data_IF_585243989883
#
_entry.id   IF_585243989883
#
_cell.length_a   1.000
_cell.length_b   1.000
_cell.length_c   1.000
_cell.angle_alpha   90.00
_cell.angle_beta   90.00
_cell.angle_gamma   90.00
#
_symmetry.space_group_name_H-M   'P 1'
#
loop_
_entity.id
_entity.type
_entity.pdbx_description
1 polymer ?
#
# COMPACT_ATOMS: atom_id res chain seq x y z
N UNK A 1 -13.00 13.48 -8.33
CA UNK A 1 -12.00 13.48 -7.30
C UNK A 1 -12.04 15.09 -6.51
N UNK A 2 -11.81 16.22 -7.32
CA UNK A 2 -12.01 17.53 -7.27
C UNK A 2 -12.64 18.08 -5.90
N UNK A 3 -14.01 17.42 -6.33
CA UNK A 3 -15.23 18.17 -5.52
C UNK A 3 -14.75 17.40 -3.81
N UNK A 4 -14.38 15.81 -3.77
CA UNK A 4 -13.96 15.48 -3.18
C UNK A 4 -12.59 15.65 -1.82
N UNK A 5 -12.01 16.13 -2.77
CA UNK A 5 -10.77 17.29 -1.83
C UNK A 5 -11.00 18.69 -1.15
N UNK A 6 -12.14 18.98 -1.91
CA UNK A 6 -12.50 20.50 -1.17
C UNK A 6 -13.00 19.66 0.49
N UNK A 7 -13.79 18.71 0.74
CA UNK A 7 -15.00 18.30 1.46
C UNK A 7 -13.73 17.19 2.42
N UNK A 8 -12.80 16.93 1.96
CA UNK A 8 -12.14 15.63 2.87
C UNK A 8 -10.98 16.06 3.43
N UNK A 9 -9.86 16.01 4.40
CA UNK A 9 -9.20 15.73 4.66
C UNK A 9 -7.97 14.80 4.03
N UNK A 10 -8.80 13.83 3.90
CA UNK A 10 -8.10 12.64 2.90
C UNK A 10 -9.00 11.49 2.02
N UNK A 11 -8.45 11.27 0.85
CA UNK A 11 -9.25 10.46 -0.44
C UNK A 11 -8.58 9.28 -0.75
N UNK A 12 -8.93 7.79 -0.43
CA UNK A 12 -8.65 7.08 -1.17
C UNK A 12 -9.40 6.88 -2.33
N UNK A 13 -8.75 6.10 -3.44
CA UNK A 13 -8.85 6.10 -4.48
C UNK A 13 -8.57 4.53 -4.43
N UNK A 14 -9.52 3.66 -4.35
CA UNK A 14 -9.47 2.10 -5.02
C UNK A 14 -9.47 1.72 -6.59
N UNK A 15 -8.41 0.61 -6.99
CA UNK A 15 -8.57 1.00 -8.30
C UNK A 15 -8.41 -0.89 -8.55
N UNK A 16 -10.03 -0.86 -9.67
CA UNK A 16 -9.89 -2.57 -10.74
C UNK A 16 -8.56 -2.57 -10.63
N UNK A 17 -8.52 -4.39 -10.48
CA UNK A 17 -7.41 -4.88 -11.25
C UNK A 17 -7.43 -4.66 -12.83
N UNK A 18 -6.17 -4.38 -13.30
CA UNK A 18 -6.10 -4.64 -15.29
C UNK A 18 -6.96 -3.79 -16.22
N UNK A 19 -7.24 -2.40 -15.43
CA UNK A 19 -8.27 -1.27 -16.27
C UNK A 19 -7.22 -0.28 -16.23
N UNK A 20 -6.00 -0.19 -16.65
CA UNK A 20 -5.02 0.84 -17.27
C UNK A 20 -5.18 1.93 -17.83
N UNK A 21 -6.55 2.84 -17.96
CA UNK A 21 -6.78 4.04 -18.00
C UNK A 21 -7.33 4.54 -16.50
N UNK A 22 -8.07 3.15 -15.44
CA UNK A 22 -8.71 4.13 -14.78
C UNK A 22 -7.51 4.32 -13.53
N UNK A 23 -6.37 3.18 -13.83
CA UNK A 23 -5.35 2.99 -12.57
C UNK A 23 -4.50 4.49 -13.24
N UNK A 24 -4.14 4.97 -14.84
CA UNK A 24 -3.85 5.96 -15.02
C UNK A 24 -4.52 7.26 -14.45
N UNK A 25 -5.47 7.39 -14.52
CA UNK A 25 -6.27 8.43 -14.39
C UNK A 25 -6.31 8.67 -12.72
N UNK A 26 -6.24 7.46 -11.79
CA UNK A 26 -6.31 7.88 -10.75
C UNK A 26 -4.57 8.00 -9.88
N UNK A 27 -3.53 7.84 -10.74
CA UNK A 27 -2.07 7.45 -10.79
C UNK A 27 -1.90 9.31 -10.47
N UNK A 28 -2.69 9.62 -11.54
CA UNK A 28 -2.47 11.44 -11.98
C UNK A 28 -3.22 11.87 -11.09
N UNK A 29 -3.90 11.30 -10.58
CA UNK A 29 -5.11 12.37 -9.22
C UNK A 29 -4.76 12.44 -7.95
N UNK A 30 -3.41 11.56 -7.88
CA UNK A 30 -3.40 10.90 -6.35
C UNK A 30 -1.89 12.13 -6.19
N UNK A 31 -1.87 11.95 -4.73
CA UNK A 31 -0.62 12.75 -4.08
C UNK A 31 0.42 11.18 -4.13
N UNK A 32 -0.14 10.37 -3.22
CA UNK A 32 0.62 9.25 -2.97
C UNK A 32 0.22 7.86 -3.66
N UNK A 33 1.28 7.19 -4.37
CA UNK A 33 0.42 5.99 -4.80
C UNK A 33 1.20 5.08 -4.09
N UNK A 34 -0.02 4.00 -3.28
CA UNK A 34 0.65 2.51 -2.33
C UNK A 34 0.53 1.47 -3.41
N UNK A 35 1.67 1.12 -3.64
CA UNK A 35 1.78 -0.21 -4.12
C UNK A 35 1.53 -1.55 -3.15
N UNK A 36 0.68 -2.19 -3.16
CA UNK A 36 0.35 -3.13 -2.50
C UNK A 36 1.05 -4.68 -2.90
N UNK A 37 1.45 -5.04 -2.25
CA UNK A 37 2.50 -6.62 -2.53
C UNK A 37 2.66 -7.45 -1.56
N UNK A 38 2.15 -8.31 -1.84
CA UNK A 38 3.29 -9.40 -0.65
C UNK A 38 4.80 -9.99 -1.37
N UNK A 39 5.24 -10.79 0.52
CA UNK A 39 6.57 -11.33 0.44
C UNK A 39 6.82 -12.13 -0.89
N UNK A 40 5.87 -12.84 -1.76
CA UNK A 40 5.76 -13.46 -2.52
C UNK A 40 7.28 -12.83 -3.52
N UNK A 41 8.18 -13.82 -4.49
CA UNK A 41 9.05 -12.97 -5.26
C UNK A 41 8.38 -12.72 -6.64
N UNK A 42 6.95 -13.37 -7.34
CA UNK A 42 6.82 -13.18 -7.87
C UNK A 42 5.83 -11.93 -8.04
N UNK A 43 5.24 -11.67 -6.60
CA UNK A 43 4.49 -10.41 -6.39
C UNK A 43 5.50 -9.56 -6.76
N UNK A 44 6.48 -9.63 -6.00
CA UNK A 44 7.84 -8.32 -5.67
C UNK A 44 8.06 -8.09 -7.28
N UNK A 45 8.39 -9.03 -8.52
CA UNK A 45 8.65 -8.86 -9.55
C UNK A 45 7.51 -8.43 -10.62
N UNK A 46 6.65 -8.31 -10.04
CA UNK A 46 4.91 -7.28 -10.68
C UNK A 46 4.81 -5.77 -9.93
N UNK A 47 5.35 -6.13 -8.77
CA UNK A 47 5.15 -4.32 -8.54
C UNK A 47 6.17 -3.81 -8.72
N UNK A 48 7.49 -4.70 -8.57
CA UNK A 48 8.76 -3.81 -9.63
C UNK A 48 8.15 -3.22 -10.81
N UNK A 49 7.89 -4.12 -11.75
CA UNK A 49 7.49 -3.30 -13.13
C UNK A 49 6.16 -3.03 -12.78
N UNK A 50 5.14 -2.43 -12.20
CA UNK A 50 4.28 -1.42 -11.93
C UNK A 50 4.76 -0.07 -11.53
N UNK A 51 5.67 -0.43 -10.22
CA UNK A 51 6.61 1.05 -10.25
C UNK A 51 7.11 1.73 -10.69
N UNK A 52 8.04 1.27 -11.44
CA UNK A 52 8.68 1.76 -12.95
C UNK A 52 8.06 2.31 -13.87
N UNK A 53 6.79 2.16 -13.71
CA UNK A 53 5.71 2.81 -14.71
C UNK A 53 5.17 4.05 -14.10
N UNK A 54 5.51 4.41 -12.83
CA UNK A 54 4.58 5.37 -11.99
C UNK A 54 5.75 6.80 -11.52
N UNK A 55 5.09 7.95 -12.39
CA UNK A 55 5.92 8.88 -11.99
C UNK A 55 5.19 9.79 -11.32
N UNK A 56 4.76 9.40 -9.88
CA UNK A 56 4.38 9.78 -8.86
C UNK A 56 4.68 9.29 -7.48
N UNK A 57 5.15 9.98 -6.59
CA UNK A 57 5.50 9.67 -5.10
C UNK A 57 4.93 8.37 -4.92
N UNK A 58 5.30 7.43 -4.64
CA UNK A 58 4.63 6.36 -4.00
C UNK A 58 5.54 5.32 -2.85
N UNK A 59 4.78 4.18 -2.10
CA UNK A 59 5.34 3.94 -1.18
C UNK A 59 4.79 2.47 -1.27
N UNK A 60 5.61 1.26 -1.10
CA UNK A 60 4.83 -0.27 -0.67
C UNK A 60 4.83 -0.86 0.71
N UNK A 61 3.56 -1.18 0.60
CA UNK A 61 2.89 -1.64 2.05
C UNK A 61 2.78 -3.22 1.47
N UNK A 62 3.93 -3.83 2.53
CA UNK A 62 3.55 -5.62 2.27
C UNK A 62 2.67 -5.97 3.11
N UNK A 63 1.72 -6.74 2.47
CA UNK A 63 0.58 -7.33 3.07
C UNK A 63 0.69 -8.91 3.63
N UNK A 64 -0.09 -9.52 3.93
CA UNK A 64 0.02 -11.65 4.30
C UNK A 64 1.15 -11.10 5.14
N UNK A 65 1.86 -10.48 5.69
CA UNK A 65 3.51 -11.16 6.20
C UNK A 65 3.13 -11.62 7.24
N UNK A 66 3.90 -12.15 7.70
CA UNK A 66 4.67 -13.17 8.29
C UNK A 66 5.93 -13.15 9.50
N UNK A 67 5.73 -12.52 10.42
CA UNK A 67 6.67 -11.75 11.57
C UNK A 67 8.19 -12.79 11.44
N UNK A 68 9.25 -12.62 11.30
CA UNK A 68 10.45 -13.53 11.02
C UNK A 68 10.60 -14.45 10.25
N UNK A 69 10.20 -14.42 9.13
CA UNK A 69 10.23 -15.46 8.01
C UNK A 69 11.46 -14.56 7.21
N UNK A 70 12.34 -15.89 6.61
CA UNK A 70 13.18 -15.72 5.78
C UNK A 70 12.68 -14.59 4.53
N UNK A 71 11.35 -14.98 3.84
CA UNK A 71 10.37 -14.48 3.37
C UNK A 71 10.58 -13.19 3.30
N UNK A 72 9.92 -12.27 4.21
CA UNK A 72 9.94 -10.68 4.97
C UNK A 72 10.88 -10.16 4.65
N UNK A 73 11.87 -10.71 5.39
CA UNK A 73 13.64 -10.05 5.10
C UNK A 73 13.97 -9.97 3.97
N UNK A 74 14.15 -11.12 3.04
CA UNK A 74 14.16 -11.11 1.53
C UNK A 74 13.28 -9.59 0.68
N UNK A 75 11.88 -10.03 1.14
CA UNK A 75 11.24 -8.90 0.53
C UNK A 75 11.37 -7.68 1.27
N UNK A 76 11.82 -7.22 2.23
CA UNK A 76 12.22 -5.51 2.64
C UNK A 76 13.96 -5.57 2.25
N UNK A 77 14.81 -6.57 1.76
CA UNK A 77 16.11 -6.48 1.32
C UNK A 77 15.66 -5.95 -0.17
N UNK A 78 14.96 -6.37 -0.74
CA UNK A 78 14.60 -6.47 -1.89
C UNK A 78 14.29 -5.14 -2.52
N UNK A 79 13.12 -4.79 -1.38
CA UNK A 79 12.58 -3.05 -1.50
C UNK A 79 14.09 -2.08 -1.66
N UNK A 80 14.62 -2.20 -0.74
CA UNK A 80 15.90 -1.52 -0.09
C UNK A 80 16.77 -1.75 -1.37
N UNK A 81 17.20 -2.27 -2.19
CA UNK A 81 18.44 -2.61 -3.01
C UNK A 81 17.67 -1.77 -4.52
N UNK A 82 16.34 -1.87 -4.71
CA UNK A 82 15.34 -1.20 -6.03
C UNK A 82 15.43 0.31 -5.83
N UNK A 83 16.14 0.72 -4.19
CA UNK A 83 15.67 2.31 -3.99
C UNK A 83 13.85 2.19 -3.36
N UNK A 84 13.48 1.46 -3.21
CA UNK A 84 11.75 1.86 -3.18
C UNK A 84 11.18 2.01 -1.32
N UNK A 85 10.43 3.20 -1.52
CA UNK A 85 10.17 3.74 -0.36
C UNK A 85 9.09 2.94 0.21
N UNK A 86 8.99 2.15 1.54
CA UNK A 86 8.15 1.52 1.91
C UNK A 86 7.25 1.82 3.53
N UNK A 87 6.10 1.33 3.38
CA UNK A 87 5.87 1.66 4.80
C UNK A 87 6.94 0.80 5.87
N UNK A 88 6.38 1.35 6.91
CA UNK A 88 7.33 0.61 8.14
C UNK A 88 6.50 -0.23 8.88
N UNK A 89 5.16 -0.11 8.91
CA UNK A 89 4.25 -0.92 9.62
C UNK A 89 3.89 -2.17 8.18
N UNK A 90 3.78 -3.30 8.53
CA UNK A 90 3.21 -4.34 7.64
C UNK A 90 1.90 -4.86 7.75
N UNK A 91 1.13 -5.13 6.87
CA UNK A 91 -0.44 -5.99 7.28
C UNK A 91 -0.20 -7.69 7.38
N UNK A 92 -0.23 -8.01 8.21
CA UNK A 92 0.18 -9.37 8.73
C UNK A 92 -1.18 -10.34 8.30
N UNK A 93 -0.47 -11.86 7.88
CA UNK A 93 -1.56 -12.63 7.44
C UNK A 93 -2.54 -13.17 8.53
N UNK A 94 -3.50 -13.27 8.89
CA UNK A 94 -4.42 -13.31 9.60
C UNK A 94 -5.20 -13.72 9.30
N UNK A 95 -6.26 -14.70 9.72
CA UNK A 95 -7.20 -15.36 9.28
C UNK A 95 -8.70 -14.51 9.57
N UNK A 96 -8.57 -13.70 10.45
CA UNK A 96 -9.47 -12.93 11.49
C UNK A 96 -9.49 -11.78 9.70
N UNK A 97 -8.50 -11.05 9.44
CA UNK A 97 -8.33 -10.22 8.16
C UNK A 97 -9.31 -11.59 6.95
N UNK A 98 -8.85 -12.50 6.54
CA UNK A 98 -9.67 -12.97 5.35
C UNK A 98 -11.55 -12.84 5.89
N UNK A 99 -11.68 -13.11 7.11
CA UNK A 99 -13.39 -13.28 7.33
C UNK A 99 -14.02 -12.17 7.56
N UNK A 100 -13.20 -10.79 7.72
CA UNK A 100 -13.80 -9.59 7.31
C UNK A 100 -14.34 -9.35 6.51
N UNK A 101 -14.02 -9.56 5.29
CA UNK A 101 -14.34 -9.27 3.83
C UNK A 101 -16.02 -9.86 4.35
N UNK A 102 -16.28 -10.89 5.14
CA UNK A 102 -17.72 -11.57 5.32
C UNK A 102 -18.45 -10.94 5.84
N UNK A 103 -17.97 -10.30 7.28
CA UNK A 103 -19.12 -10.23 8.41
C UNK A 103 -18.50 -8.17 8.24
N UNK A 104 -17.71 -7.90 7.13
CA UNK A 104 -17.83 -6.09 6.92
C UNK A 104 -17.19 -5.35 8.53
N UNK A 105 -16.61 -6.01 9.17
CA UNK A 105 -15.56 -6.24 10.35
C UNK A 105 -14.19 -6.01 10.66
N UNK A 106 -14.04 -4.45 10.65
CA UNK A 106 -11.75 -4.95 10.83
C UNK A 106 -11.76 -5.54 12.42
N UNK A 107 -11.06 -6.23 12.35
CA UNK A 107 -10.80 -6.10 13.39
C UNK A 107 -9.38 -5.33 13.93
N UNK A 108 -9.55 -5.48 15.24
CA UNK A 108 -8.82 -4.47 16.44
C UNK A 108 -7.31 -4.06 16.12
N UNK A 109 -6.83 -5.33 15.63
CA UNK A 109 -5.18 -5.71 15.64
C UNK A 109 -5.11 -5.97 13.97
N UNK A 110 -5.59 -5.46 13.07
CA UNK A 110 -5.44 -5.13 11.80
C UNK A 110 -4.02 -4.77 11.53
N UNK A 111 -3.47 -4.18 11.75
CA UNK A 111 -2.35 -3.11 11.76
C UNK A 111 -2.75 -2.19 10.44
N UNK A 112 -4.70 -1.81 10.00
CA UNK A 112 -4.20 -0.87 9.37
C UNK A 112 -4.36 0.45 9.76
N UNK A 113 -4.43 0.33 11.30
CA UNK A 113 -4.54 1.73 11.67
C UNK A 113 -3.05 1.89 11.90
N UNK A 114 -2.04 1.42 12.55
CA UNK A 114 -0.64 1.78 11.76
C UNK A 114 -0.60 2.63 10.23
N UNK A 115 -0.59 1.77 9.20
CA UNK A 115 -0.94 2.12 8.35
C UNK A 115 -1.12 3.50 7.87
N UNK A 116 -2.47 3.43 8.38
CA UNK A 116 -2.95 4.79 8.09
C UNK A 116 -2.41 6.27 8.60
N UNK A 117 -1.79 5.73 9.78
CA UNK A 117 -0.90 6.87 10.58
C UNK A 117 0.30 7.41 9.77
N UNK A 118 1.28 6.46 8.96
CA UNK A 118 2.10 6.86 8.56
C UNK A 118 2.21 7.99 7.30
N UNK A 119 1.30 8.12 6.56
CA UNK A 119 0.97 9.32 5.55
C UNK A 119 0.44 10.51 6.43
N UNK A 120 -0.39 10.18 7.30
CA UNK A 120 -0.56 11.53 7.98
C UNK A 120 0.44 12.15 8.27
N UNK A 121 1.21 11.55 9.19
CA UNK A 121 2.56 11.91 9.72
C UNK A 121 3.21 12.64 8.85
N UNK A 122 3.83 11.96 7.75
CA UNK A 122 4.28 12.41 6.85
C UNK A 122 3.69 13.86 6.35
N UNK A 123 2.67 13.77 6.04
CA UNK A 123 2.11 14.99 5.40
C UNK A 123 2.33 16.20 6.40
N UNK A 124 1.83 16.03 7.71
CA UNK A 124 2.01 16.68 8.82
C UNK A 124 3.55 17.33 8.98
N UNK A 125 4.18 16.56 8.42
CA UNK A 125 6.43 17.42 8.79
C UNK A 125 6.48 17.78 8.00
N UNK A 126 5.87 18.21 6.95
CA UNK A 126 6.21 18.69 5.34
C UNK A 126 5.68 20.93 5.53
N UNK A 127 4.66 20.88 6.85
CA UNK A 127 4.88 22.26 7.70
C UNK A 127 5.90 22.69 8.17
#
# INVERSE_FOLDING_TARGET
IKHCRQRFGVVLIDTPPSQSDLIAAAVDASSLVVLVTTPGPLDLDRMWETAKAIDRPSSVLLTQTRANTVALRDAERFLSDHGLARFDATIPFKEALRRSSESGRMPSASGYGLVANEPIEAFHGIE
#
